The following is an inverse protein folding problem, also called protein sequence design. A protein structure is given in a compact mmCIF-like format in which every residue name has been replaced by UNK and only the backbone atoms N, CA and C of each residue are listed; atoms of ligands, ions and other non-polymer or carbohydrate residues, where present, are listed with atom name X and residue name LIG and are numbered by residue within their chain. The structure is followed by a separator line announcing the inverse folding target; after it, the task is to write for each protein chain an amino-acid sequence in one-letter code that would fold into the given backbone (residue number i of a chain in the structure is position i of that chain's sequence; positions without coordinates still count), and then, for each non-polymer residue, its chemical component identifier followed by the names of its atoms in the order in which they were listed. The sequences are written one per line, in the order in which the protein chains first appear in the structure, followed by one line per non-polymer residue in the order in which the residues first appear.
data_IF_180741604554
#
_entry.id   IF_180741604554
#
_cell.length_a   1.000
_cell.length_b   1.000
_cell.length_c   1.000
_cell.angle_alpha   90.00
_cell.angle_beta   90.00
_cell.angle_gamma   90.00
#
_symmetry.space_group_name_H-M   'P 1'
#
loop_
_entity.id
_entity.type
_entity.pdbx_description
1 polymer ?
#
# COMPACT_ATOMS: atom_id res chain seq x y z
N UNK A 1 11.65 9.79 24.53
CA UNK A 1 11.90 8.70 24.55
C UNK A 1 10.50 7.61 24.54
N UNK A 2 10.30 7.52 23.14
CA UNK A 2 9.09 7.26 23.05
C UNK A 2 8.84 5.82 21.89
N UNK A 3 10.04 4.67 21.79
CA UNK A 3 10.27 3.81 21.15
C UNK A 3 11.00 2.58 22.42
N UNK A 4 10.57 2.80 23.70
CA UNK A 4 11.01 1.44 24.69
C UNK A 4 9.96 0.32 25.33
N UNK A 5 8.89 0.68 24.60
CA UNK A 5 7.80 -0.15 25.56
C UNK A 5 7.33 -1.30 24.09
N UNK A 6 8.02 -1.81 23.25
CA UNK A 6 7.09 -3.19 22.25
C UNK A 6 7.77 -4.43 22.23
N UNK A 7 8.10 -4.59 23.50
CA UNK A 7 8.86 -5.60 22.97
C UNK A 7 8.73 -6.54 24.67
N UNK A 8 7.67 -7.10 24.43
CA UNK A 8 7.63 -8.54 24.99
C UNK A 8 5.91 -8.98 24.61
N UNK A 9 5.82 -10.16 23.80
CA UNK A 9 4.70 -10.93 24.17
C UNK A 9 3.42 -10.56 23.03
N UNK A 10 3.08 -11.73 22.61
CA UNK A 10 1.86 -11.43 21.57
C UNK A 10 1.26 -10.91 20.47
N UNK A 11 1.99 -11.60 19.14
CA UNK A 11 2.12 -11.26 17.73
C UNK A 11 0.53 -11.88 17.37
N UNK A 12 -0.45 -12.35 18.08
CA UNK A 12 -1.17 -12.98 17.65
C UNK A 12 -2.69 -11.95 17.46
N UNK A 13 -3.13 -10.98 18.59
CA UNK A 13 -4.76 -10.52 18.95
C UNK A 13 -4.39 -9.27 18.60
N UNK A 14 -3.33 -8.38 18.71
CA UNK A 14 -3.52 -7.16 18.63
C UNK A 14 -3.11 -6.24 17.48
N UNK A 15 -2.75 -7.26 16.54
CA UNK A 15 -2.30 -7.16 14.90
C UNK A 15 -3.63 -6.30 14.05
N UNK A 16 -4.50 -6.89 14.45
CA UNK A 16 -6.10 -6.43 13.60
C UNK A 16 -6.72 -5.07 14.16
N UNK A 17 -5.99 -4.94 15.68
CA UNK A 17 -7.32 -3.81 16.61
C UNK A 17 -5.77 -2.70 16.19
N UNK A 18 -4.57 -2.57 15.93
CA UNK A 18 -4.05 -2.15 15.39
C UNK A 18 -4.33 -1.48 13.88
N UNK A 19 -4.38 -2.25 12.93
CA UNK A 19 -5.21 -2.06 12.01
C UNK A 19 -5.75 -0.56 11.81
N UNK A 20 -7.46 -1.79 13.10
CA UNK A 20 -8.76 -0.92 13.06
C UNK A 20 -8.50 0.34 13.81
N UNK A 21 -8.07 0.64 14.43
CA UNK A 21 -7.45 2.17 14.98
C UNK A 21 -6.91 3.18 14.57
N UNK A 22 -5.82 2.52 13.08
CA UNK A 22 -5.14 3.23 11.92
C UNK A 22 -6.27 3.86 10.95
N UNK A 23 -7.01 3.00 10.49
CA UNK A 23 -8.23 3.00 9.84
C UNK A 23 -9.36 3.83 10.64
N UNK A 24 -9.43 3.92 11.98
CA UNK A 24 -10.81 5.00 12.73
C UNK A 24 -9.93 5.93 12.47
N UNK A 25 -8.80 6.74 12.44
CA UNK A 25 -8.13 7.53 12.97
C UNK A 25 -7.83 8.33 12.05
N UNK A 26 -7.44 7.70 10.25
CA UNK A 26 -8.04 8.24 9.18
C UNK A 26 -9.18 8.16 8.85
N UNK A 27 -10.50 7.56 8.71
CA UNK A 27 -12.04 8.15 8.96
C UNK A 27 -11.97 9.31 9.43
N UNK A 28 -11.69 9.81 11.22
CA UNK A 28 -11.71 11.08 11.33
C UNK A 28 -11.39 12.36 11.03
N UNK A 29 -10.65 12.33 9.72
CA UNK A 29 -10.00 13.34 8.69
C UNK A 29 -11.16 13.93 7.88
N UNK A 30 -11.69 13.80 7.18
CA UNK A 30 -13.29 13.77 5.97
C UNK A 30 -14.02 14.73 6.68
N UNK A 31 -14.36 14.17 8.16
CA UNK A 31 -15.50 14.97 9.03
C UNK A 31 -14.89 15.95 9.90
N UNK A 32 -13.40 15.94 10.23
CA UNK A 32 -12.99 16.74 10.65
C UNK A 32 -12.94 18.04 9.85
N UNK A 33 -12.69 17.74 8.55
CA UNK A 33 -12.15 18.59 7.66
C UNK A 33 -13.57 19.91 7.18
N UNK A 34 -14.48 18.84 6.81
CA UNK A 34 -16.10 19.03 6.56
C UNK A 34 -15.99 20.31 7.98
N UNK A 35 -15.93 19.98 9.21
CA UNK A 35 -16.39 20.78 10.11
C UNK A 35 -15.25 22.46 10.27
N UNK A 36 -13.71 22.15 9.70
CA UNK A 36 -13.07 23.17 9.93
C UNK A 36 -13.66 24.40 8.65
N UNK A 37 -14.08 23.91 7.96
CA UNK A 37 -14.97 24.31 6.39
C UNK A 37 -15.74 25.38 6.76
N UNK A 38 -16.79 24.22 7.61
CA UNK A 38 -17.90 25.09 8.30
C UNK A 38 -17.60 26.38 8.96
N UNK A 39 -16.53 26.00 10.04
CA UNK A 39 -15.60 27.13 11.03
C UNK A 39 -15.39 28.40 10.08
N UNK A 40 -15.10 28.40 9.15
CA UNK A 40 -14.38 29.45 7.97
C UNK A 40 -15.45 30.10 7.71
N UNK A 41 -16.67 29.25 7.58
CA UNK A 41 -18.19 30.22 6.98
C UNK A 41 -18.54 31.04 7.99
N UNK A 42 -18.86 30.01 9.18
CA UNK A 42 -19.56 31.01 10.06
C UNK A 42 -19.13 32.40 10.50
N UNK A 43 -17.78 32.31 10.79
CA UNK A 43 -16.82 33.19 11.56
C UNK A 43 -15.66 33.64 10.42
N UNK A 44 -15.66 34.81 9.74
CA UNK A 44 -15.37 35.79 8.76
C UNK A 44 -13.72 36.18 9.41
N UNK A 45 -13.60 36.37 11.03
CA UNK A 45 -12.58 36.59 11.53
C UNK A 45 -11.31 35.41 11.54
N UNK A 46 -11.98 34.03 11.48
CA UNK A 46 -10.94 32.90 10.99
C UNK A 46 -9.71 32.90 10.32
N UNK A 47 -8.56 33.37 9.84
CA UNK A 47 -7.95 33.42 9.65
C UNK A 47 -7.33 32.00 8.66
N UNK A 48 -7.11 32.48 7.17
CA UNK A 48 -7.06 31.21 6.20
C UNK A 48 -5.74 30.54 6.54
N UNK A 49 -4.47 31.33 7.51
CA UNK A 49 -3.65 30.57 7.47
C UNK A 49 -4.09 29.31 8.71
N UNK A 50 -4.78 29.88 9.56
CA UNK A 50 -5.70 28.77 10.97
C UNK A 50 -5.74 27.35 9.67
N UNK A 51 -7.21 27.84 8.59
CA UNK A 51 -7.27 26.73 7.81
C UNK A 51 -6.76 25.65 6.95
N UNK A 52 -5.71 26.76 6.41
CA UNK A 52 -4.15 26.02 5.55
C UNK A 52 -3.57 24.73 6.82
N UNK A 53 -3.19 25.77 8.14
CA UNK A 53 -2.62 24.57 9.27
C UNK A 53 -3.40 23.26 9.60
N UNK A 54 -4.77 23.39 9.76
CA UNK A 54 -6.17 22.80 10.21
C UNK A 54 -6.11 21.81 9.02
N UNK A 55 -5.83 21.62 7.49
CA UNK A 55 -6.20 20.90 6.46
C UNK A 55 -5.03 20.23 6.32
N UNK A 56 -3.68 21.30 6.34
CA UNK A 56 -2.21 20.18 6.46
C UNK A 56 -1.90 18.98 7.64
N UNK A 57 -2.18 19.57 8.76
CA UNK A 57 -2.44 18.68 9.92
C UNK A 57 -3.13 17.06 9.62
N UNK A 58 -4.83 17.29 9.14
CA UNK A 58 -5.46 16.33 8.61
C UNK A 58 -4.76 15.35 7.35
N UNK A 59 -4.04 16.32 6.55
CA UNK A 59 -3.44 15.66 5.50
C UNK A 59 -2.23 14.73 6.08
N UNK A 60 -1.47 14.93 7.19
CA UNK A 60 -0.03 14.49 7.36
C UNK A 60 -0.84 13.44 8.52
N UNK A 61 -1.91 13.40 8.70
CA UNK A 61 -2.69 12.02 9.92
C UNK A 61 -2.84 11.43 8.84
N UNK A 62 -3.53 11.56 7.48
CA UNK A 62 -3.95 10.72 6.41
C UNK A 62 -2.77 9.83 5.99
N UNK A 63 -1.36 10.90 5.69
CA UNK A 63 -0.46 10.26 5.11
C UNK A 63 0.41 8.80 5.70
N UNK A 64 -0.17 9.37 7.10
CA UNK A 64 0.93 8.57 8.08
C UNK A 64 0.37 7.17 7.95
N UNK A 65 -1.38 7.10 8.21
CA UNK A 65 -2.06 6.12 8.13
C UNK A 65 -1.80 5.09 7.04
N UNK A 66 -1.66 6.15 5.73
CA UNK A 66 -1.32 4.87 4.36
C UNK A 66 -0.04 4.64 4.46
N UNK A 67 0.94 5.45 5.02
CA UNK A 67 2.25 4.91 5.42
C UNK A 67 2.41 3.78 5.95
N UNK A 68 1.82 3.93 7.16
CA UNK A 68 1.76 2.75 7.90
C UNK A 68 1.26 1.25 7.40
N UNK A 69 0.26 1.24 6.91
CA UNK A 69 -0.37 0.53 6.58
C UNK A 69 -0.43 -0.38 5.31
N UNK A 70 0.48 0.67 4.37
CA UNK A 70 1.60 -0.08 3.44
C UNK A 70 2.44 -0.15 3.64
N UNK A 71 3.75 -0.07 4.66
CA UNK A 71 4.83 -0.93 5.61
C UNK A 71 4.13 -2.15 5.72
N UNK A 72 3.21 -2.26 6.46
CA UNK A 72 2.62 -3.31 7.20
C UNK A 72 2.22 -4.63 6.05
N UNK A 73 1.53 -4.15 5.30
CA UNK A 73 1.22 -5.08 3.86
C UNK A 73 2.72 -5.33 3.19
N UNK A 74 3.64 -4.23 3.08
CA UNK A 74 4.70 -4.75 2.46
C UNK A 74 5.62 -5.80 3.38
N UNK A 75 5.75 -5.61 4.66
CA UNK A 75 6.56 -6.62 5.22
C UNK A 75 6.13 -8.11 4.65
N UNK A 76 4.88 -8.68 4.68
CA UNK A 76 4.64 -9.67 3.98
C UNK A 76 4.41 -9.85 2.66
N UNK A 77 4.41 -8.99 1.84
CA UNK A 77 4.92 -9.49 0.34
C UNK A 77 6.50 -9.44 -0.01
N UNK A 78 7.58 -8.74 0.57
CA UNK A 78 8.53 -8.47 0.44
C UNK A 78 9.22 -9.27 0.48
N UNK A 79 9.32 -10.74 0.75
CA UNK A 79 10.03 -11.83 0.54
C UNK A 79 9.86 -12.59 -0.24
N UNK A 80 8.69 -12.48 -1.21
CA UNK A 80 8.10 -13.61 -2.41
C UNK A 80 8.89 -12.10 -3.66
N UNK A 81 8.85 -10.96 -3.86
CA UNK A 81 9.45 -10.33 -4.24
C UNK A 81 11.16 -10.35 -4.60
N UNK A 82 11.64 -11.30 -3.60
CA UNK A 82 12.88 -11.36 -3.02
C UNK A 82 13.18 -12.66 -4.28
N UNK A 83 12.02 -13.69 -4.42
CA UNK A 83 12.27 -14.48 -4.81
C UNK A 83 11.68 -14.63 -6.07
N UNK A 84 11.31 -13.64 -6.65
CA UNK A 84 10.85 -13.48 -7.91
C UNK A 84 12.26 -13.26 -8.91
N UNK A 85 11.65 -13.83 -10.07
CA UNK A 85 12.89 -13.68 -11.04
C UNK A 85 14.48 -14.31 -10.75
N UNK A 86 14.19 -15.53 -9.50
CA UNK A 86 14.97 -16.63 -9.46
C UNK A 86 14.83 -17.87 -10.45
N UNK A 87 16.06 -18.89 -10.11
CA UNK A 87 15.76 -20.15 -10.74
C UNK A 87 14.11 -20.29 -10.83
N UNK A 88 13.98 -21.11 -12.45
CA UNK A 88 12.61 -21.76 -13.00
C UNK A 88 11.81 -20.33 -12.88
N UNK A 89 11.43 -19.10 -12.32
CA UNK A 89 10.77 -18.14 -12.39
C UNK A 89 9.83 -18.28 -13.97
N UNK A 90 10.41 -18.52 -15.28
CA UNK A 90 9.55 -18.83 -16.30
C UNK A 90 8.55 -20.20 -16.25
N UNK A 91 8.96 -20.66 -14.92
CA UNK A 91 7.71 -21.98 -15.11
C UNK A 91 6.92 -21.90 -14.04
N UNK A 92 7.56 -20.69 -13.00
CA UNK A 92 6.59 -20.82 -11.45
C UNK A 92 6.21 -19.79 -11.09
N UNK A 93 4.69 -19.66 -11.32
CA UNK A 93 3.56 -18.31 -10.86
C UNK A 93 3.90 -18.05 -9.33
N UNK A 94 3.73 -19.15 -8.32
CA UNK A 94 3.89 -19.00 -7.13
C UNK A 94 4.36 -17.88 -6.31
N UNK A 95 5.44 -17.45 -6.91
CA UNK A 95 5.83 -16.19 -5.89
C UNK A 95 4.61 -14.94 -6.38
N UNK A 96 4.60 -14.65 -7.42
CA UNK A 96 3.52 -13.69 -7.92
C UNK A 96 1.68 -14.15 -7.06
N UNK A 97 1.39 -14.92 -7.42
CA UNK A 97 0.27 -15.29 -6.57
C UNK A 97 0.47 -15.15 -5.46
N UNK A 98 0.78 -15.49 -4.21
CA UNK A 98 1.28 -15.35 -3.30
C UNK A 98 1.36 -13.87 -2.98
N UNK A 99 1.68 -13.01 -3.57
CA UNK A 99 1.67 -11.27 -3.18
C UNK A 99 0.15 -10.98 -3.57
N UNK A 100 -0.28 -11.28 -4.95
CA UNK A 100 -1.42 -11.01 -5.11
C UNK A 100 -2.24 -11.59 -3.80
N UNK A 101 -2.51 -12.85 -3.12
CA UNK A 101 -3.27 -13.21 -2.64
C UNK A 101 -3.34 -12.18 -0.73
N UNK A 102 -1.65 -11.98 -1.04
CA UNK A 102 -1.63 -11.49 0.39
C UNK A 102 -2.23 -9.71 -0.02
N UNK A 103 -2.04 -9.35 -0.55
CA UNK A 103 -2.81 -7.71 -1.07
C UNK A 103 -4.33 -8.14 -1.23
N UNK A 104 -4.86 -9.16 -1.60
CA UNK A 104 -6.40 -9.37 -1.93
C UNK A 104 -6.85 -9.17 -0.19
N UNK A 105 -5.86 -10.33 0.99
CA UNK A 105 -6.32 -10.27 2.45
C UNK A 105 -6.35 -9.17 2.98
N UNK A 106 -5.02 -8.36 2.97
CA UNK A 106 -5.10 -6.96 3.32
C UNK A 106 -6.18 -6.31 3.15
N UNK A 107 -6.31 -5.81 1.65
CA UNK A 107 -7.96 -5.39 1.40
C UNK A 107 -8.69 -5.37 1.57
N UNK A 108 -9.23 -6.66 1.96
CA UNK A 108 -10.19 -7.18 2.79
C UNK A 108 -10.74 -6.34 4.07
N UNK A 109 -9.47 -6.32 4.53
CA UNK A 109 -9.67 -4.84 6.00
C UNK A 109 -9.44 -3.81 5.43
N UNK A 110 -8.89 -3.56 4.70
CA UNK A 110 -8.88 -1.73 4.24
C UNK A 110 -9.83 -1.38 3.69
N UNK A 111 -10.51 -2.18 3.29
CA UNK A 111 -11.96 -1.46 2.84
C UNK A 111 -12.74 -0.17 3.54
N UNK A 112 -12.43 -0.59 4.92
CA UNK A 112 -13.27 -0.28 5.77
C UNK A 112 -12.72 1.59 6.08
N UNK A 113 -12.06 1.63 5.41
CA UNK A 113 -11.21 3.06 5.35
C UNK A 113 -12.12 3.99 4.36
N UNK A 114 -12.28 5.07 4.51
CA UNK A 114 -13.51 6.14 4.00
C UNK A 114 -12.30 6.17 2.51
N UNK A 115 -13.10 6.54 1.60
CA UNK A 115 -12.80 7.53 0.28
C UNK A 115 -13.01 9.26 0.60
N UNK A 116 -11.70 9.47 0.65
CA UNK A 116 -10.54 9.91 -0.29
C UNK A 116 -9.41 9.02 0.24
N UNK A 117 -9.20 8.90 1.55
CA UNK A 117 -7.85 8.36 1.96
C UNK A 117 -7.61 6.90 1.70
N UNK A 118 -8.85 5.93 1.24
CA UNK A 118 -8.90 4.58 0.51
C UNK A 118 -8.13 4.54 -0.82
N UNK A 119 -8.06 5.61 -1.10
CA UNK A 119 -7.58 5.53 -2.92
C UNK A 119 -6.44 5.74 -2.84
N UNK A 120 -5.72 6.64 -1.97
CA UNK A 120 -4.34 7.33 -1.40
C UNK A 120 -3.62 5.55 -1.34
N UNK A 121 -4.27 4.97 -0.10
CA UNK A 121 -3.72 3.68 -0.04
C UNK A 121 -3.69 2.61 -1.20
N UNK A 122 -4.71 2.90 -2.38
CA UNK A 122 -4.51 1.60 -2.98
C UNK A 122 -3.39 2.38 -4.25
N UNK A 123 -3.15 3.83 -4.88
CA UNK A 123 -2.51 4.08 -5.41
C UNK A 123 -0.97 3.82 -4.94
N UNK A 124 -0.70 4.42 -3.46
CA UNK A 124 1.02 3.86 -2.37
C UNK A 124 1.09 2.43 -2.96
N UNK A 125 0.27 1.50 -2.91
CA UNK A 125 0.43 0.16 -2.89
C UNK A 125 0.53 -0.14 -3.95
N UNK A 126 0.02 0.11 -5.11
CA UNK A 126 -0.24 -0.58 -6.44
C UNK A 126 1.77 0.27 -7.25
N UNK A 127 2.04 1.39 -6.78
CA UNK A 127 3.15 2.01 -7.02
C UNK A 127 4.63 1.56 -6.03
N UNK A 128 4.04 1.16 -4.71
CA UNK A 128 5.13 0.10 -4.27
C UNK A 128 5.53 -1.37 -4.99
N UNK A 129 4.56 -2.05 -5.36
CA UNK A 129 4.03 -3.27 -5.79
C UNK A 129 4.92 -3.14 -7.82
N UNK A 130 4.70 -2.19 -8.01
CA UNK A 130 5.55 -1.71 -9.87
C UNK A 130 6.76 -1.67 -9.40
N UNK A 131 7.13 -0.95 -8.70
CA UNK A 131 8.59 -0.57 -8.46
C UNK A 131 9.51 -2.05 -7.39
N UNK A 132 8.94 -2.42 -6.72
CA UNK A 132 9.75 -3.30 -6.60
C UNK A 132 9.40 -5.09 -7.01
N UNK A 133 8.64 -5.21 -8.13
CA UNK A 133 8.67 -5.66 -9.08
C UNK A 133 9.83 -5.85 -10.31
N UNK A 134 9.68 -4.31 -10.85
CA UNK A 134 10.44 -3.73 -11.62
C UNK A 134 12.07 -3.93 -11.02
N UNK A 135 11.89 -3.98 -9.68
CA UNK A 135 13.31 -4.21 -9.63
C UNK A 135 13.88 -5.18 -8.93
N UNK A 136 13.05 -6.23 -9.23
CA UNK A 136 13.18 -7.67 -8.70
C UNK A 136 13.81 -8.33 -10.12
N UNK A 137 12.73 -7.90 -11.42
CA UNK A 137 13.58 -7.88 -12.79
C UNK A 137 14.63 -7.45 -13.38
N UNK A 138 14.98 -6.46 -12.35
CA UNK A 138 16.55 -5.79 -13.00
C UNK A 138 17.68 -6.22 -12.33
N UNK A 139 17.36 -6.66 -11.14
CA UNK A 139 18.16 -7.56 -10.25
C UNK A 139 18.29 -9.21 -10.62
N UNK A 140 17.69 -9.00 -11.49
CA UNK A 140 17.65 -10.73 -12.04
C UNK A 140 18.55 -11.36 -12.52
N UNK A 141 19.09 -10.12 -13.19
CA UNK A 141 20.20 -10.38 -14.33
C UNK A 141 19.96 -11.05 -15.47
N UNK A 142 18.81 -11.29 -15.91
CA UNK A 142 18.25 -12.29 -16.68
C UNK A 142 18.96 -12.32 -18.50
N UNK A 143 19.97 -13.38 -18.52
CA UNK A 143 20.37 -14.18 -19.95
C UNK A 143 19.68 -14.52 -20.97
N UNK A 144 18.50 -13.69 -21.88
CA UNK A 144 17.96 -14.60 -23.06
C UNK A 144 19.44 -15.13 -23.73
N UNK A 145 19.17 -16.47 -24.20
CA UNK A 145 20.16 -17.40 -25.17
C UNK A 145 19.90 -17.50 -26.31
N UNK A 146 18.29 -17.47 -26.26
CA UNK A 146 17.37 -17.60 -27.54
C UNK A 146 16.45 -17.43 -27.97
N UNK A 147 16.13 -17.09 -29.29
CA UNK A 147 14.17 -16.58 -29.12
C UNK A 147 13.25 -16.75 -28.50
N UNK A 148 13.45 -18.37 -28.33
CA UNK A 148 12.27 -19.18 -27.96
C UNK A 148 11.97 -18.81 -25.99
N UNK A 149 13.63 -18.72 -25.94
CA UNK A 149 13.65 -17.89 -24.30
C UNK A 149 12.91 -16.20 -23.94
N UNK A 150 12.85 -15.52 -25.18
CA UNK A 150 13.11 -14.04 -25.42
C UNK A 150 11.74 -13.92 -25.42
N UNK A 151 10.59 -15.04 -26.58
CA UNK A 151 9.32 -14.93 -26.45
C UNK A 151 8.40 -14.98 -25.47
N UNK A 152 9.43 -16.16 -24.04
CA UNK A 152 8.63 -16.88 -23.05
C UNK A 152 8.99 -15.72 -22.04
N UNK A 153 10.01 -15.12 -22.01
CA UNK A 153 10.50 -13.74 -21.42
C UNK A 153 8.81 -12.86 -21.20
N UNK A 154 9.22 -12.22 -22.60
CA UNK A 154 8.20 -10.89 -23.13
C UNK A 154 6.73 -11.39 -22.52
N UNK A 155 6.30 -12.84 -23.03
CA UNK A 155 5.02 -13.12 -22.50
C UNK A 155 4.76 -13.34 -20.84
N UNK A 156 5.56 -13.67 -20.30
CA UNK A 156 5.47 -13.68 -18.99
C UNK A 156 5.67 -12.02 -18.20
N UNK A 157 6.32 -11.10 -18.41
CA UNK A 157 6.27 -9.84 -18.18
C UNK A 157 5.07 -9.39 -18.58
N UNK A 158 4.68 -9.65 -19.69
CA UNK A 158 2.92 -9.00 -20.27
C UNK A 158 1.93 -9.23 -19.20
N UNK A 159 1.86 -10.94 -18.68
CA UNK A 159 1.17 -11.63 -18.34
C UNK A 159 1.25 -10.90 -16.88
N UNK A 160 2.08 -11.11 -16.00
CA UNK A 160 2.19 -10.37 -14.81
C UNK A 160 1.94 -9.05 -14.60
N UNK A 161 2.59 -8.19 -15.62
CA UNK A 161 1.92 -6.65 -15.64
C UNK A 161 0.66 -6.03 -16.29
N UNK A 162 0.06 -7.35 -16.53
CA UNK A 162 -1.85 -7.34 -16.42
C UNK A 162 -2.27 -7.39 -15.65
N UNK A 163 -1.94 -8.60 -14.58
CA UNK A 163 -2.29 -8.99 -13.33
C UNK A 163 -2.16 -8.07 -12.19
N UNK A 164 -0.93 -7.04 -12.36
CA UNK A 164 -0.91 -6.15 -11.26
C UNK A 164 -1.95 -4.77 -11.69
N UNK A 165 -1.92 -4.89 -13.36
CA UNK A 165 -2.82 -3.73 -13.42
C UNK A 165 -4.41 -3.98 -13.05
N UNK A 166 -5.21 -5.45 -13.20
CA UNK A 166 -6.54 -5.51 -13.38
C UNK A 166 -6.41 -5.93 -11.42
N UNK A 167 -5.66 -6.44 -10.36
CA UNK A 167 -5.52 -6.59 -9.38
C UNK A 167 -5.55 -4.91 -9.00
N UNK A 168 -5.25 -3.99 -9.35
CA UNK A 168 -5.35 -2.79 -8.64
C UNK A 168 -6.48 -2.00 -9.37
N UNK A 169 -7.05 -2.41 -9.95
CA UNK A 169 -8.13 -1.66 -10.73
C UNK A 169 -9.19 -2.52 -9.76
N UNK A 170 -9.16 -3.50 -9.14
CA UNK A 170 -10.29 -4.19 -8.77
C UNK A 170 -10.34 -3.90 -7.15
N UNK A 171 -9.40 -3.10 -6.67
CA UNK A 171 -9.28 -2.27 -5.47
C UNK A 171 -9.51 -0.84 -5.09
#
# INVERSE_FOLDING_TARGET
MFHEGMQSGMFGDNEDGYVSKTIALVNCCPPFRGFVQRCAQCDPSVSEDSLRRANKALDHIVQLGVRVLSERLYLHIRPFFERLVKRKWLSNTEPYEQIEALIKEHFKKYHRMDSPPYQLLVAEVHRRVVMEYLRSVMRGRIICTSMKMRKRMAGRLRDEGKQIKVLFKDL
#
